data_IF_693949136137
#
_entry.id   IF_693949136137
#
_cell.length_a   1.000
_cell.length_b   1.000
_cell.length_c   1.000
_cell.angle_alpha   90.00
_cell.angle_beta   90.00
_cell.angle_gamma   90.00
#
_symmetry.space_group_name_H-M   'P 1'
#
loop_
_entity.id
_entity.type
_entity.pdbx_description
1 polymer ?
#
# COMPACT_ATOMS: atom_id res chain seq x y z
N UNK A 1 29.12 -31.07 3.50
CA UNK A 1 28.87 -30.09 2.43
C UNK A 1 28.85 -28.58 2.82
N UNK A 2 29.60 -27.79 2.06
CA UNK A 2 29.60 -26.36 2.26
C UNK A 2 28.16 -25.96 2.66
N UNK A 3 27.52 -25.39 3.36
CA UNK A 3 26.61 -24.09 3.77
C UNK A 3 26.47 -23.13 2.64
N UNK A 4 25.76 -22.89 2.00
CA UNK A 4 25.65 -21.90 0.93
C UNK A 4 25.08 -20.84 1.16
N UNK A 5 25.84 -20.06 1.63
CA UNK A 5 24.92 -18.65 2.34
C UNK A 5 23.96 -17.95 1.37
N UNK A 6 22.83 -17.16 1.67
CA UNK A 6 22.26 -16.34 0.52
C UNK A 6 22.36 -15.05 1.08
N UNK A 7 22.34 -14.78 0.06
CA UNK A 7 22.27 -12.59 0.52
C UNK A 7 21.01 -12.29 -0.11
N UNK A 8 20.47 -11.82 0.66
CA UNK A 8 18.74 -11.41 1.26
C UNK A 8 19.00 -10.03 0.87
N UNK A 9 18.36 -9.02 -0.09
CA UNK A 9 18.05 -7.71 0.10
C UNK A 9 16.93 -7.26 1.01
N UNK A 10 17.23 -6.17 2.26
CA UNK A 10 16.34 -6.29 2.98
C UNK A 10 16.14 -4.77 2.31
N UNK A 11 15.15 -4.25 2.46
CA UNK A 11 14.66 -2.77 2.16
C UNK A 11 14.00 -2.21 2.84
N UNK A 12 14.54 -1.21 4.34
CA UNK A 12 13.66 -1.47 5.42
C UNK A 12 14.09 0.00 5.72
N UNK A 13 14.51 0.03 7.17
CA UNK A 13 14.84 1.24 7.99
C UNK A 13 16.11 1.69 8.04
N UNK A 14 17.44 0.03 7.74
CA UNK A 14 18.15 -0.39 8.03
C UNK A 14 18.28 -0.95 9.21
N UNK A 15 19.31 -1.95 9.56
CA UNK A 15 20.01 -2.95 10.32
C UNK A 15 20.82 -2.45 11.21
N UNK A 16 20.63 -2.91 12.18
CA UNK A 16 21.95 -2.75 13.37
C UNK A 16 22.55 -4.54 13.76
N UNK A 17 23.88 -4.16 13.65
CA UNK A 17 24.83 -5.60 14.00
C UNK A 17 24.45 -5.58 15.05
N UNK A 18 23.89 -6.15 16.18
CA UNK A 18 23.70 -7.12 16.95
C UNK A 18 23.01 -8.66 17.13
N UNK A 19 23.44 -9.29 18.24
CA UNK A 19 23.48 -10.44 18.44
C UNK A 19 23.77 -11.77 17.37
N UNK A 20 22.26 -12.22 16.63
CA UNK A 20 22.86 -13.12 15.90
C UNK A 20 22.92 -12.61 14.41
N UNK A 21 23.04 -10.97 14.66
CA UNK A 21 23.42 -10.11 12.83
C UNK A 21 24.84 -9.96 12.95
N UNK A 22 25.90 -10.12 14.31
CA UNK A 22 26.58 -9.67 14.08
C UNK A 22 27.36 -10.62 12.68
N UNK A 23 28.51 -9.89 12.21
CA UNK A 23 28.91 -10.11 10.78
C UNK A 23 28.22 -10.52 9.52
N UNK A 24 26.87 -10.55 9.64
CA UNK A 24 26.13 -11.07 8.53
C UNK A 24 25.43 -10.22 7.51
N UNK A 25 26.00 -9.00 7.86
CA UNK A 25 25.60 -7.60 6.77
C UNK A 25 27.02 -7.48 5.66
N UNK A 26 26.78 -7.78 4.87
CA UNK A 26 27.45 -8.08 3.45
C UNK A 26 27.60 -6.29 2.50
N UNK A 27 26.58 -5.61 2.71
CA UNK A 27 26.56 -4.25 1.69
C UNK A 27 25.43 -3.92 2.87
N UNK A 28 25.68 -2.06 3.36
CA UNK A 28 24.69 -1.38 3.15
C UNK A 28 24.68 -0.34 1.93
N UNK A 29 23.37 -0.09 1.96
CA UNK A 29 23.23 1.40 0.83
C UNK A 29 21.91 2.54 1.33
N UNK A 30 22.61 3.42 2.06
CA UNK A 30 21.38 4.26 2.27
C UNK A 30 20.56 5.51 1.06
N UNK A 31 19.92 5.28 0.76
CA UNK A 31 18.96 5.76 -0.67
C UNK A 31 18.93 7.57 -0.15
N UNK A 32 18.59 7.78 1.28
CA UNK A 32 18.56 9.37 1.69
C UNK A 32 20.20 9.83 1.73
N UNK A 33 20.92 9.23 1.20
CA UNK A 33 22.23 9.65 1.86
C UNK A 33 22.66 10.13 0.72
N UNK A 34 23.12 11.50 0.85
CA UNK A 34 23.75 12.50 -0.83
C UNK A 34 25.00 11.55 -1.17
N UNK A 35 24.95 11.88 -2.97
CA UNK A 35 25.56 10.87 -3.24
C UNK A 35 27.27 10.42 -3.35
N UNK A 36 27.54 11.53 -2.61
CA UNK A 36 29.43 11.69 -1.64
C UNK A 36 29.14 10.91 -0.38
N UNK A 37 27.79 10.59 0.06
CA UNK A 37 28.43 9.42 1.16
C UNK A 37 27.81 7.82 1.49
N UNK A 38 27.15 7.50 0.15
CA UNK A 38 26.71 6.33 -0.06
C UNK A 38 27.30 5.27 0.51
N UNK A 39 29.12 5.33 0.62
CA UNK A 39 29.55 4.27 0.72
C UNK A 39 30.40 4.14 2.66
N UNK A 40 29.69 4.87 3.15
CA UNK A 40 30.68 4.93 5.06
C UNK A 40 29.35 5.37 5.74
N UNK A 41 27.96 4.76 5.89
CA UNK A 41 27.15 5.27 6.88
C UNK A 41 27.34 4.82 8.15
N UNK A 42 28.23 5.06 8.85
CA UNK A 42 28.16 4.44 10.21
C UNK A 42 26.82 4.99 11.11
N UNK A 43 25.95 4.16 10.60
CA UNK A 43 24.14 4.11 11.31
C UNK A 43 24.52 4.72 12.83
N UNK A 44 24.40 6.40 13.09
CA UNK A 44 23.73 6.84 14.41
C UNK A 44 22.71 5.95 14.75
N UNK A 45 22.23 4.91 15.97
CA UNK A 45 21.41 4.64 16.13
C UNK A 45 20.00 5.34 15.96
N UNK A 46 18.88 5.49 15.18
CA UNK A 46 17.87 6.07 14.79
C UNK A 46 17.04 4.72 15.77
N UNK A 47 15.62 5.52 16.48
CA UNK A 47 14.65 4.75 17.33
C UNK A 47 14.41 3.84 16.18
N UNK A 48 14.68 3.50 14.95
CA UNK A 48 13.80 2.29 14.80
C UNK A 48 14.49 1.09 14.09
N UNK A 49 13.89 -0.08 14.90
CA UNK A 49 14.95 -1.24 14.84
C UNK A 49 14.07 -2.08 13.97
N UNK A 50 12.84 -1.52 13.23
CA UNK A 50 12.64 -2.21 12.28
C UNK A 50 12.94 -3.50 11.33
N UNK A 51 13.53 -2.87 10.40
CA UNK A 51 14.71 -4.25 9.75
C UNK A 51 15.82 -4.71 10.23
N UNK A 52 15.67 -4.76 11.85
CA UNK A 52 16.41 -5.29 12.67
C UNK A 52 15.77 -6.54 13.25
N UNK A 53 14.65 -6.12 13.06
CA UNK A 53 13.15 -7.03 13.91
C UNK A 53 13.42 -8.02 12.69
N UNK A 54 13.16 -7.50 11.32
CA UNK A 54 12.45 -8.28 10.28
C UNK A 54 14.27 -9.20 10.03
N UNK A 55 15.41 -8.65 9.82
CA UNK A 55 16.41 -9.66 9.90
C UNK A 55 16.90 -10.83 11.17
N UNK A 56 16.21 -10.24 12.21
CA UNK A 56 16.51 -11.46 13.14
C UNK A 56 15.26 -12.82 12.81
N UNK A 57 14.10 -12.55 12.52
CA UNK A 57 13.30 -13.47 12.08
C UNK A 57 14.00 -14.07 10.86
N UNK A 58 14.30 -13.54 9.73
CA UNK A 58 15.15 -14.30 9.13
C UNK A 58 15.83 -15.17 9.49
N UNK A 59 17.00 -14.49 10.09
CA UNK A 59 17.71 -15.49 10.78
C UNK A 59 17.26 -17.06 11.80
N UNK A 60 16.21 -16.49 12.50
CA UNK A 60 15.35 -17.85 13.15
C UNK A 60 15.16 -18.47 12.25
N UNK A 61 14.47 -18.79 10.99
CA UNK A 61 14.24 -19.64 10.03
C UNK A 61 15.48 -19.98 9.56
N UNK A 62 16.03 -19.36 8.85
CA UNK A 62 17.10 -19.82 7.80
C UNK A 62 18.63 -18.90 8.82
N UNK A 63 19.63 -19.71 9.28
CA UNK A 63 20.77 -19.19 10.06
C UNK A 63 21.63 -19.23 9.37
N UNK A 64 21.91 -19.01 7.46
CA UNK A 64 22.66 -19.08 6.91
C UNK A 64 22.04 -17.75 6.08
N UNK A 65 21.17 -17.27 6.07
CA UNK A 65 20.97 -15.52 5.81
C UNK A 65 21.99 -14.37 6.03
N UNK A 66 22.37 -14.22 4.78
CA UNK A 66 23.35 -12.96 4.86
C UNK A 66 22.39 -11.74 4.39
N UNK A 67 23.26 -10.15 4.74
CA UNK A 67 21.97 -9.62 4.51
C UNK A 67 23.13 -8.15 3.74
N UNK A 68 21.80 -7.54 2.60
CA UNK A 68 22.53 -6.19 2.10
C UNK A 68 21.32 -5.11 2.11
N UNK A 69 21.70 -4.62 3.38
CA UNK A 69 20.91 -3.26 3.90
C UNK A 69 20.85 -1.73 3.29
N UNK A 70 19.38 -2.04 2.65
CA UNK A 70 19.11 -1.01 1.54
C UNK A 70 18.21 -0.16 2.61
N UNK A 71 18.59 1.01 2.95
CA UNK A 71 17.46 1.73 4.01
C UNK A 71 16.94 2.72 2.76
N UNK A 72 15.64 2.52 3.20
CA UNK A 72 14.75 3.47 2.02
C UNK A 72 13.59 3.75 2.99
N UNK A 73 14.00 3.41 3.95
CA UNK A 73 12.67 3.72 4.94
C UNK A 73 13.12 4.78 5.51
N UNK A 74 12.30 6.20 6.06
CA UNK A 74 13.01 6.96 7.15
C UNK A 74 12.26 6.61 8.38
N UNK A 75 12.90 7.11 9.88
CA UNK A 75 13.08 6.36 11.06
C UNK A 75 11.76 6.71 11.75
N UNK A 76 10.88 7.56 11.15
CA UNK A 76 9.60 7.60 11.12
C UNK A 76 8.25 6.58 11.09
N UNK A 77 8.83 5.36 10.21
CA UNK A 77 8.02 4.50 9.00
C UNK A 77 7.42 4.78 8.00
N UNK A 78 8.21 6.06 7.35
CA UNK A 78 7.51 6.34 5.96
C UNK A 78 8.86 6.25 5.18
N UNK A 79 8.31 6.33 3.48
CA UNK A 79 9.03 6.18 2.70
C UNK A 79 8.81 7.18 1.56
N UNK A 80 9.55 7.24 0.89
CA UNK A 80 8.77 8.08 -0.61
C UNK A 80 9.20 6.90 -1.70
N UNK A 81 8.47 6.97 -2.67
CA UNK A 81 8.11 6.15 -3.80
C UNK A 81 9.35 6.01 -4.37
N UNK A 82 10.51 7.02 -5.26
CA UNK A 82 11.32 7.44 -5.66
C UNK A 82 12.35 6.68 -4.81
N UNK A 83 12.45 6.89 -3.50
CA UNK A 83 13.44 5.82 -2.77
C UNK A 83 12.99 5.01 -2.92
N UNK A 84 12.23 4.00 -2.58
CA UNK A 84 11.68 2.64 -3.27
C UNK A 84 12.08 1.70 -4.43
N UNK A 85 11.94 3.05 -5.60
CA UNK A 85 11.89 2.51 -6.90
C UNK A 85 13.17 2.39 -7.23
N UNK A 86 14.58 3.45 -6.65
CA UNK A 86 15.89 3.44 -6.44
C UNK A 86 16.26 2.20 -5.98
N UNK A 87 16.16 1.62 -4.68
CA UNK A 87 16.06 0.53 -4.21
C UNK A 87 15.97 -0.81 -5.25
N UNK A 88 14.87 -0.68 -5.55
CA UNK A 88 14.63 -2.23 -6.61
C UNK A 88 15.34 -2.16 -7.86
N UNK A 89 15.67 -0.84 -8.52
CA UNK A 89 16.72 -0.60 -9.63
C UNK A 89 17.93 -1.35 -9.33
N UNK A 90 18.20 -0.71 -7.73
CA UNK A 90 20.19 -0.79 -7.36
C UNK A 90 19.94 -2.56 -7.19
N UNK A 91 18.69 -3.30 -6.75
CA UNK A 91 18.82 -4.90 -6.73
C UNK A 91 18.93 -5.10 -7.76
N UNK A 92 18.13 -5.02 -9.02
CA UNK A 92 18.22 -5.62 -10.31
C UNK A 92 19.44 -5.38 -10.79
N UNK A 93 20.71 -4.12 -10.33
CA UNK A 93 21.83 -4.03 -11.30
C UNK A 93 22.62 -5.04 -10.53
N UNK A 94 22.42 -5.28 -9.14
CA UNK A 94 23.46 -6.69 -8.47
C UNK A 94 23.15 -7.63 -8.38
N UNK A 95 21.83 -8.13 -9.53
CA UNK A 95 21.50 -9.62 -9.43
C UNK A 95 21.41 -10.11 -8.28
N UNK A 96 20.30 -9.51 -7.41
CA UNK A 96 20.12 -10.22 -5.80
C UNK A 96 19.08 -11.14 -6.34
N UNK A 97 18.94 -12.12 -5.76
CA UNK A 97 18.24 -13.44 -5.74
C UNK A 97 16.88 -13.20 -4.87
N UNK A 98 17.06 -12.91 -3.94
CA UNK A 98 16.11 -12.72 -2.91
C UNK A 98 15.88 -11.16 -2.24
N UNK A 99 14.55 -10.27 -2.37
CA UNK A 99 14.55 -9.16 -1.48
C UNK A 99 13.04 -9.36 -0.90
N UNK A 100 12.89 -8.63 0.76
CA UNK A 100 12.24 -8.76 1.60
C UNK A 100 11.54 -7.04 1.82
N UNK A 101 10.41 -6.85 2.02
CA UNK A 101 9.59 -5.78 1.65
C UNK A 101 8.92 -5.48 3.06
N UNK A 102 9.32 -5.18 4.17
CA UNK A 102 8.45 -4.81 5.04
C UNK A 102 7.22 -3.21 5.01
N UNK A 103 7.51 -2.90 4.02
CA UNK A 103 6.64 -1.82 3.28
C UNK A 103 6.37 -1.75 1.77
N UNK A 104 5.31 -0.63 1.35
CA UNK A 104 4.41 -0.81 0.46
C UNK A 104 3.65 0.39 0.60
N UNK A 105 2.73 0.52 -0.73
CA UNK A 105 1.69 1.74 -0.75
C UNK A 105 0.58 1.60 -1.13
N UNK A 106 -0.29 2.35 -0.31
CA UNK A 106 -1.71 2.15 -1.21
C UNK A 106 -2.37 2.95 -1.67
N UNK A 107 -1.23 3.89 -2.48
CA UNK A 107 -1.56 4.99 -3.48
C UNK A 107 -1.76 4.45 -4.84
N UNK A 108 -3.06 5.04 -5.44
CA UNK A 108 -2.94 4.63 -6.88
C UNK A 108 -1.94 4.70 -7.57
N UNK A 109 -1.53 6.29 -7.74
CA UNK A 109 -0.47 6.90 -8.75
C UNK A 109 0.63 5.96 -8.82
N UNK A 110 1.28 5.45 -7.61
CA UNK A 110 2.39 4.62 -7.34
C UNK A 110 2.65 3.23 -7.61
N UNK A 111 1.36 2.55 -8.24
CA UNK A 111 0.72 1.30 -8.65
C UNK A 111 1.57 0.69 -9.99
N UNK A 112 1.65 1.89 -10.96
CA UNK A 112 2.33 2.26 -12.28
C UNK A 112 3.50 2.37 -12.27
N UNK A 113 4.54 3.11 -12.00
CA UNK A 113 6.16 2.97 -11.82
C UNK A 113 6.24 2.05 -10.69
N UNK A 114 5.79 1.58 -9.41
CA UNK A 114 6.13 0.17 -8.88
C UNK A 114 6.23 -1.07 -9.60
N UNK A 115 4.88 -1.41 -10.65
CA UNK A 115 4.47 -2.16 -11.04
C UNK A 115 5.84 -2.83 -12.45
N UNK A 116 6.42 -1.56 -12.95
CA UNK A 116 7.18 -1.85 -13.93
C UNK A 116 8.59 -2.59 -13.28
N UNK A 117 8.89 -1.63 -12.16
CA UNK A 117 10.68 -1.74 -11.44
C UNK A 117 10.08 -3.56 -10.90
N UNK A 118 8.99 -4.04 -10.19
CA UNK A 118 9.09 -5.65 -10.03
C UNK A 118 8.71 -6.12 -10.98
N UNK A 119 8.34 -6.20 -11.80
CA UNK A 119 8.53 -7.22 -13.39
C UNK A 119 9.78 -7.02 -13.62
N UNK A 120 10.27 -6.39 -13.76
CA UNK A 120 11.71 -6.17 -14.54
C UNK A 120 12.63 -7.63 -13.72
N UNK A 121 12.29 -6.97 -12.42
CA UNK A 121 12.98 -7.85 -11.21
C UNK A 121 12.45 -9.64 -11.55
N UNK A 122 11.00 -9.89 -11.45
CA UNK A 122 10.44 -11.30 -11.77
C UNK A 122 10.84 -11.51 -13.12
N UNK A 123 11.06 -10.72 -14.20
CA UNK A 123 11.81 -11.53 -15.39
C UNK A 123 13.23 -11.21 -15.38
N UNK A 124 13.96 -11.27 -14.47
CA UNK A 124 15.35 -11.85 -14.12
C UNK A 124 15.13 -12.86 -12.69
N UNK A 125 13.89 -13.61 -12.92
CA UNK A 125 13.98 -14.49 -11.85
C UNK A 125 13.93 -14.10 -10.29
N UNK A 126 14.11 -13.00 -9.89
CA UNK A 126 14.29 -12.86 -8.15
C UNK A 126 12.78 -13.09 -7.56
N UNK A 127 13.31 -13.05 -6.32
CA UNK A 127 11.97 -13.86 -5.65
C UNK A 127 11.97 -12.50 -5.04
N UNK A 128 10.78 -12.36 -4.42
CA UNK A 128 10.23 -11.14 -3.85
C UNK A 128 9.40 -11.29 -2.22
N UNK A 129 9.41 -11.04 -1.57
CA UNK A 129 8.42 -11.00 -0.75
C UNK A 129 7.91 -10.03 0.29
N UNK A 130 7.05 -9.86 -0.06
CA UNK A 130 6.06 -8.06 0.40
C UNK A 130 5.10 -8.33 1.50
N UNK A 131 5.11 -7.25 2.50
CA UNK A 131 3.79 -7.05 3.44
C UNK A 131 2.49 -6.44 2.91
N UNK A 132 1.66 -6.91 2.99
CA UNK A 132 0.43 -6.12 3.22
C UNK A 132 0.25 -4.66 4.26
N UNK A 133 -0.55 -3.48 4.16
CA UNK A 133 -0.58 -2.90 5.43
C UNK A 133 -1.24 -3.17 6.17
N UNK A 134 -0.79 -3.02 7.20
CA UNK A 134 -1.71 -3.04 8.91
C UNK A 134 -2.87 -3.25 9.14
N UNK A 135 -4.03 -2.78 8.09
CA UNK A 135 -5.38 -2.35 7.79
C UNK A 135 -6.13 -3.78 6.84
N UNK A 136 -4.74 -5.02 6.32
CA UNK A 136 -4.90 -5.48 5.62
C UNK A 136 -6.32 -5.06 4.56
N UNK A 137 -5.84 -3.78 3.68
CA UNK A 137 -5.84 -3.23 2.48
C UNK A 137 -4.92 -3.74 1.85
N UNK A 138 -5.19 -3.70 0.00
CA UNK A 138 -4.61 -3.78 -1.14
C UNK A 138 -3.26 -3.31 -1.19
N UNK A 139 -2.31 -3.74 -0.94
CA UNK A 139 -0.82 -2.71 -1.13
C UNK A 139 0.03 -3.28 -1.72
N UNK A 140 0.72 -2.51 -2.29
CA UNK A 140 1.94 -3.23 -3.57
C UNK A 140 3.32 -2.71 -2.77
N UNK A 141 3.77 -4.01 -2.96
CA UNK A 141 3.91 -4.81 -4.00
C UNK A 141 3.14 -5.91 -3.74
N UNK A 142 3.34 -6.35 -2.40
CA UNK A 142 2.35 -7.43 -1.74
C UNK A 142 1.48 -7.99 -2.74
N UNK A 143 0.40 -7.05 -3.69
CA UNK A 143 -0.49 -7.80 -4.61
C UNK A 143 0.07 -7.90 -5.81
N UNK A 144 1.21 -7.72 -6.05
CA UNK A 144 1.36 -7.70 -7.66
C UNK A 144 1.64 -9.66 -7.92
N UNK A 145 0.73 -10.11 -8.75
CA UNK A 145 1.15 -11.13 -9.24
C UNK A 145 2.79 -11.55 -9.26
N UNK A 146 3.42 -13.21 -8.84
CA UNK A 146 4.66 -13.28 -8.90
C UNK A 146 5.71 -12.37 -7.61
N UNK A 147 4.52 -11.75 -6.63
CA UNK A 147 5.08 -11.26 -5.35
C UNK A 147 4.46 -12.00 -4.46
N UNK A 148 5.01 -12.75 -3.11
CA UNK A 148 5.23 -13.33 -2.13
C UNK A 148 4.55 -12.37 -0.83
N UNK A 149 3.00 -12.40 -1.13
CA UNK A 149 2.09 -11.02 -0.19
C UNK A 149 1.87 -11.97 0.78
N UNK A 150 2.07 -10.52 2.21
CA UNK A 150 2.03 -11.70 3.52
C UNK A 150 1.48 -10.86 4.50
N UNK A 151 0.09 -11.39 4.87
CA UNK A 151 -0.61 -10.93 6.36
C UNK A 151 -0.25 -11.76 7.31
N UNK A 152 -0.22 -10.74 8.70
CA UNK A 152 -0.37 -11.53 9.71
C UNK A 152 -1.95 -11.96 10.12
N UNK A 153 -1.19 -13.40 11.24
CA UNK A 153 -2.30 -14.03 11.36
C UNK A 153 -2.93 -13.34 13.22
N UNK A 154 -3.73 -12.50 12.64
CA UNK A 154 -4.34 -11.57 13.50
C UNK A 154 -5.54 -12.71 14.43
N UNK A 155 -5.93 -13.73 13.76
CA UNK A 155 -7.07 -14.72 14.61
C UNK A 155 -5.64 -15.48 15.67
N UNK A 156 -5.18 -15.36 15.62
CA UNK A 156 -4.06 -16.49 16.37
C UNK A 156 -4.26 -17.86 16.15
N UNK A 157 -4.72 -18.28 14.71
CA UNK A 157 -5.03 -19.57 14.94
C UNK A 157 -3.81 -20.69 14.10
N UNK A 158 -2.39 -19.97 14.13
CA UNK A 158 -1.20 -20.20 13.91
C UNK A 158 0.02 -20.15 15.40
N UNK A 159 0.86 -21.35 15.26
CA UNK A 159 2.09 -20.93 16.10
C UNK A 159 3.10 -19.90 15.72
N UNK A 160 4.15 -19.88 15.81
CA UNK A 160 5.31 -19.27 16.11
C UNK A 160 6.16 -19.63 14.75
N UNK A 161 5.98 -18.94 13.83
CA UNK A 161 7.03 -19.06 12.07
C UNK A 161 6.19 -20.20 11.32
N UNK A 162 4.66 -20.46 12.09
CA UNK A 162 3.99 -21.45 10.95
C UNK A 162 2.70 -20.42 9.74
N UNK A 163 2.65 -20.63 8.78
CA UNK A 163 1.85 -19.82 8.03
C UNK A 163 0.13 -20.85 7.02
N UNK A 164 -0.70 -19.99 6.59
CA UNK A 164 -1.03 -21.11 5.87
C UNK A 164 -1.74 -20.20 4.74
N UNK A 165 -2.14 -20.99 3.45
CA UNK A 165 -2.91 -20.33 2.18
C UNK A 165 -4.39 -19.91 2.86
N UNK A 166 -4.91 -18.63 2.18
CA UNK A 166 -6.07 -18.10 2.45
C UNK A 166 -6.50 -17.71 1.22
N UNK A 167 -7.15 -17.84 0.01
CA UNK A 167 -7.82 -18.08 -0.89
C UNK A 167 -8.90 -16.82 -0.82
N UNK A 168 -8.28 -15.63 -1.83
CA UNK A 168 -8.48 -14.26 -2.22
C UNK A 168 -8.82 -13.79 -3.44
N UNK A 169 -10.28 -13.77 -3.55
CA UNK A 169 -10.99 -13.37 -4.63
C UNK A 169 -10.00 -12.07 -5.81
N UNK A 170 -9.61 -12.55 -6.43
CA UNK A 170 -8.72 -11.43 -7.75
C UNK A 170 -7.13 -11.42 -7.46
N UNK A 171 -6.73 -12.56 -6.44
CA UNK A 171 -5.09 -12.65 -6.06
C UNK A 171 -4.59 -14.21 -6.06
N UNK A 172 -3.61 -14.12 -6.76
CA UNK A 172 -3.22 -15.79 -6.46
C UNK A 172 -2.56 -16.56 -5.21
N UNK A 173 -1.73 -17.14 -5.08
CA UNK A 173 -1.57 -18.15 -4.80
C UNK A 173 -0.37 -17.08 -3.61
N UNK A 174 0.45 -16.73 -4.04
CA UNK A 174 1.95 -16.57 -3.68
C UNK A 174 1.00 -15.16 -2.97
N UNK A 175 -0.08 -14.47 -3.49
CA UNK A 175 -0.49 -13.37 -2.60
C UNK A 175 -1.04 -13.15 -1.51
N UNK A 176 -0.98 -14.62 -1.13
CA UNK A 176 -2.60 -14.93 -0.23
C UNK A 176 -2.30 -15.83 0.95
N UNK A 177 -0.56 -15.47 1.34
CA UNK A 177 0.06 -15.84 2.58
C UNK A 177 -0.42 -15.01 4.11
N UNK A 178 -0.76 -16.19 4.77
CA UNK A 178 -0.87 -15.84 6.35
C UNK A 178 0.07 -16.15 7.05
N UNK A 179 0.79 -15.48 8.06
CA UNK A 179 2.04 -16.30 8.98
C UNK A 179 2.12 -15.74 9.86
N UNK A 180 2.51 -15.93 11.26
CA UNK A 180 2.85 -16.12 12.41
C UNK A 180 3.88 -15.68 13.03
N UNK A 181 4.01 -14.82 13.76
CA UNK A 181 5.53 -14.14 14.22
C UNK A 181 4.67 -13.61 15.62
N UNK A 182 5.22 -14.49 17.12
CA UNK A 182 5.17 -13.52 18.31
C UNK A 182 6.22 -13.04 18.23
N UNK A 183 6.70 -11.40 18.42
CA UNK A 183 7.68 -10.38 19.91
C UNK A 183 7.45 -10.63 20.46
N UNK A 184 8.31 -10.74 21.56
CA UNK A 184 8.27 -10.78 23.06
C UNK A 184 7.36 -9.49 23.65
N UNK A 185 6.79 -8.51 23.26
CA UNK A 185 5.65 -8.03 23.44
C UNK A 185 4.47 -7.79 23.18
N UNK A 186 4.21 -8.70 22.17
CA UNK A 186 2.88 -9.19 22.00
C UNK A 186 1.73 -8.16 21.17
N UNK A 187 2.50 -7.50 20.14
CA UNK A 187 2.35 -6.35 19.02
C UNK A 187 0.85 -7.31 18.52
N UNK A 188 0.41 -7.28 18.29
CA UNK A 188 -1.00 -8.30 17.74
C UNK A 188 -1.43 -7.73 16.14
N UNK A 189 -1.01 -6.85 15.09
CA UNK A 189 -1.09 -6.46 13.79
C UNK A 189 -0.09 -5.74 13.03
N UNK A 190 1.06 -6.55 13.30
CA UNK A 190 2.36 -6.09 11.97
C UNK A 190 2.51 -7.19 11.23
N UNK A 191 1.80 -6.78 9.50
CA UNK A 191 2.24 -7.26 8.63
C UNK A 191 3.94 -7.77 8.11
N UNK A 192 4.26 -6.40 8.66
CA UNK A 192 5.82 -6.39 9.10
C UNK A 192 6.98 -7.52 8.83
N UNK A 193 6.12 -8.11 10.18
CA UNK A 193 6.46 -9.26 10.93
C UNK A 193 6.59 -10.64 10.25
N UNK A 194 4.87 -10.76 9.81
CA UNK A 194 4.83 -11.90 9.41
C UNK A 194 5.39 -12.13 8.01
N UNK A 195 5.81 -11.02 7.08
CA UNK A 195 6.43 -11.13 6.08
C UNK A 195 8.28 -11.69 5.51
N UNK A 196 8.78 -11.63 7.09
CA UNK A 196 9.98 -12.10 7.22
C UNK A 196 10.19 -13.54 7.67
N UNK A 197 8.99 -14.53 7.73
CA UNK A 197 8.83 -15.25 8.47
C UNK A 197 8.76 -16.20 7.02
N UNK A 198 7.82 -15.68 6.00
CA UNK A 198 8.09 -16.53 4.45
C UNK A 198 9.68 -16.08 3.46
N UNK A 199 10.16 -15.11 3.85
CA UNK A 199 11.37 -14.93 3.45
C UNK A 199 12.59 -15.70 4.03
N UNK A 200 12.27 -16.13 5.02
CA UNK A 200 13.17 -17.02 6.08
C UNK A 200 12.77 -18.32 5.22
N UNK A 201 11.46 -18.78 4.98
CA UNK A 201 11.14 -20.50 3.94
C UNK A 201 11.74 -20.09 2.62
N UNK A 202 11.32 -18.85 2.29
CA UNK A 202 12.28 -18.80 0.69
C UNK A 202 13.73 -18.67 0.50
N UNK A 203 14.34 -18.25 1.96
CA UNK A 203 15.32 -18.26 2.07
C UNK A 203 16.22 -19.87 2.10
N UNK A 204 15.61 -20.34 2.97
CA UNK A 204 15.92 -22.28 3.14
C UNK A 204 16.05 -22.70 1.57
N UNK A 205 15.12 -22.41 0.95
CA UNK A 205 15.28 -23.21 -0.75
C UNK A 205 16.27 -22.20 -1.41
N UNK A 206 16.87 -21.59 -1.36
CA UNK A 206 17.49 -20.95 -2.47
C UNK A 206 19.40 -21.01 -1.50
N UNK A 207 19.02 -21.34 -0.25
CA UNK A 207 20.26 -22.15 0.24
C UNK A 207 20.84 -23.57 -0.45
N UNK A 208 19.81 -24.67 -0.89
CA UNK A 208 19.86 -26.01 -1.74
C UNK A 208 19.77 -25.43 -3.30
N UNK A 209 19.11 -24.78 -3.39
CA UNK A 209 19.10 -24.22 -4.97
C UNK A 209 19.05 -22.63 -5.14
N UNK A 210 19.98 -21.74 -5.56
CA UNK A 210 20.07 -20.64 -5.92
C UNK A 210 19.64 -20.14 -6.82
N UNK A 211 19.44 -21.49 -7.95
CA UNK A 211 18.63 -21.17 -9.43
C UNK A 211 17.10 -21.25 -9.27
N UNK A 212 16.68 -21.57 -8.15
CA UNK A 212 14.87 -21.48 -7.71
C UNK A 212 14.10 -20.88 -8.40
N UNK A 213 12.97 -20.64 -9.17
CA UNK A 213 12.21 -19.70 -9.37
C UNK A 213 11.13 -20.15 -8.59
N UNK A 214 10.15 -18.99 -8.62
CA UNK A 214 9.47 -18.77 -7.79
C UNK A 214 8.49 -19.82 -7.97
N UNK A 215 8.13 -20.97 -8.67
CA UNK A 215 7.23 -22.44 -8.74
C UNK A 215 7.37 -23.13 -7.74
N UNK A 216 8.62 -23.43 -7.63
CA UNK A 216 9.60 -24.28 -6.46
C UNK A 216 9.47 -23.41 -5.53
N UNK A 217 9.64 -21.97 -4.86
CA UNK A 217 9.11 -21.56 -3.94
C UNK A 217 8.26 -21.82 -2.96
N UNK A 218 6.97 -21.46 -4.05
CA UNK A 218 5.73 -21.64 -4.06
C UNK A 218 5.11 -23.22 -3.34
N UNK A 219 5.97 -24.28 -4.37
CA UNK A 219 5.70 -25.73 -3.90
C UNK A 219 6.16 -25.84 -2.84
N UNK A 220 7.34 -25.31 -1.87
CA UNK A 220 7.78 -25.59 -0.86
C UNK A 220 7.07 -25.40 0.21
N UNK A 221 6.62 -23.61 -0.03
CA UNK A 221 5.75 -23.25 0.86
C UNK A 221 4.47 -23.90 1.10
N UNK A 222 3.79 -24.45 0.11
CA UNK A 222 2.96 -25.26 0.09
C UNK A 222 2.77 -26.47 1.00
N UNK A 223 3.78 -27.31 0.68
CA UNK A 223 4.19 -28.28 1.40
C UNK A 223 4.55 -28.33 2.69
N UNK A 224 4.81 -26.98 3.28
CA UNK A 224 4.85 -26.70 4.80
C UNK A 224 4.01 -25.92 5.26
N UNK A 225 3.04 -25.54 4.58
CA UNK A 225 1.54 -24.46 5.45
C UNK A 225 1.10 -25.60 6.47
N UNK A 226 0.38 -25.18 6.99
CA UNK A 226 -0.39 -25.19 8.29
C UNK A 226 -1.71 -25.60 6.91
N UNK A 227 -2.52 -26.68 7.14
CA UNK A 227 -3.84 -26.97 6.81
C UNK A 227 -5.05 -27.35 7.44
N UNK A 228 -6.08 -27.30 7.43
CA UNK A 228 -6.97 -27.65 7.75
C UNK A 228 -7.85 -26.76 9.15
N UNK A 229 -7.32 -25.62 8.78
CA UNK A 229 -7.63 -23.97 9.32
C UNK A 229 -7.99 -22.86 8.66
N UNK A 230 -9.07 -22.03 9.07
CA UNK A 230 -9.50 -21.47 8.16
C UNK A 230 -9.28 -19.96 8.56
N UNK A 231 -8.67 -19.06 8.01
CA UNK A 231 -8.65 -17.37 8.45
C UNK A 231 -9.85 -17.03 7.61
N UNK A 232 -10.48 -15.85 8.50
CA UNK A 232 -11.18 -15.46 7.89
C UNK A 232 -11.37 -13.86 7.61
N UNK A 233 -10.44 -13.24 7.72
CA UNK A 233 -10.09 -11.55 7.41
C UNK A 233 -9.93 -11.72 5.71
N UNK A 234 -10.11 -10.78 5.34
CA UNK A 234 -9.37 -10.59 3.58
C UNK A 234 -9.25 -9.38 3.38
N UNK A 235 -8.13 -9.40 2.54
CA UNK A 235 -7.64 -8.21 1.81
C UNK A 235 -9.23 -7.65 1.42
N UNK A 236 -9.23 -6.28 1.28
CA UNK A 236 -10.31 -4.95 0.99
C UNK A 236 -9.66 -4.24 0.47
N UNK A 237 -10.07 -3.36 -0.81
CA UNK A 237 -9.59 -2.47 -1.66
C UNK A 237 -10.21 -0.85 -0.42
N UNK A 238 -10.49 -0.91 0.22
CA UNK A 238 -11.19 0.47 1.27
C UNK A 238 -10.87 -0.32 2.63
N UNK A 239 -10.55 1.28 3.42
CA UNK A 239 -10.62 1.59 4.89
C UNK A 239 -11.86 1.11 5.42
N UNK A 240 -12.38 0.42 6.29
CA UNK A 240 -13.68 0.52 6.96
C UNK A 240 -13.94 1.74 7.60
N UNK A 241 -15.07 2.57 7.75
CA UNK A 241 -15.31 3.84 8.52
C UNK A 241 -15.35 3.45 10.12
N UNK A 242 -15.25 2.19 10.57
CA UNK A 242 -15.74 1.77 11.69
C UNK A 242 -13.86 1.32 12.55
N UNK A 243 -12.89 1.48 11.14
CA UNK A 243 -11.43 1.15 11.77
C UNK A 243 -10.60 2.09 12.76
N UNK A 244 -10.44 1.33 13.67
CA UNK A 244 -9.79 1.76 15.17
C UNK A 244 -8.72 3.24 14.74
N UNK A 245 -9.05 4.22 14.88
CA UNK A 245 -7.73 5.12 14.98
C UNK A 245 -7.43 4.91 16.42
N UNK A 246 -5.77 4.72 16.39
CA UNK A 246 -5.14 4.17 17.97
C UNK A 246 -5.84 3.20 18.70
N UNK A 247 -6.56 2.45 17.90
CA UNK A 247 -6.85 0.97 19.21
C UNK A 247 -7.90 1.16 19.61
N UNK A 248 -8.85 2.19 19.76
CA UNK A 248 -9.92 2.47 20.35
C UNK A 248 -11.30 2.10 19.41
N UNK A 249 -12.57 1.55 19.80
CA UNK A 249 -13.59 1.76 19.19
C UNK A 249 -14.13 2.87 19.15
N UNK A 250 -14.60 3.82 17.45
CA UNK A 250 -15.31 4.72 17.47
C UNK A 250 -16.61 4.05 17.97
N UNK A 251 -17.05 5.28 19.17
CA UNK A 251 -18.61 5.57 19.25
C UNK A 251 -19.64 5.58 18.27
N UNK A 252 -20.78 5.08 18.44
CA UNK A 252 -21.62 5.38 17.16
C UNK A 252 -21.65 7.08 16.92
N UNK A 253 -21.63 7.47 17.52
CA UNK A 253 -21.26 9.17 16.71
C UNK A 253 -20.35 9.61 16.24
N UNK A 254 -19.14 8.75 15.96
CA UNK A 254 -17.63 8.97 15.40
C UNK A 254 -17.33 8.41 13.94
N UNK A 255 -18.74 7.00 14.06
CA UNK A 255 -19.07 6.75 12.63
C UNK A 255 -19.59 7.52 11.73
N UNK A 256 -20.62 8.43 12.36
CA UNK A 256 -20.99 9.30 11.64
C UNK A 256 -20.44 10.35 11.11
N UNK A 257 -19.33 10.64 11.00
CA UNK A 257 -18.58 11.96 11.13
C UNK A 257 -18.67 11.90 9.56
N UNK A 258 -19.53 12.87 9.07
CA UNK A 258 -19.49 13.33 7.11
C UNK A 258 -17.48 14.09 7.58
N UNK A 259 -17.15 13.70 5.69
CA UNK A 259 -16.06 13.61 5.79
C UNK A 259 -15.92 15.58 5.89
N UNK A 260 -14.69 16.13 6.47
CA UNK A 260 -14.58 17.78 6.84
C UNK A 260 -13.90 18.35 5.33
N UNK A 261 -13.86 17.32 4.64
CA UNK A 261 -13.77 18.22 3.43
C UNK A 261 -14.33 18.53 2.58
N UNK A 262 -14.82 19.21 1.67
CA UNK A 262 -15.50 19.39 0.22
C UNK A 262 -15.42 18.24 -0.30
N UNK A 263 -16.78 17.34 -0.69
CA UNK A 263 -17.04 16.91 -2.22
C UNK A 263 -17.90 17.46 -2.78
N UNK A 264 -17.47 17.59 -4.07
CA UNK A 264 -18.04 18.41 -5.37
C UNK A 264 -18.30 16.83 -5.98
N UNK A 265 -19.66 17.22 -6.73
CA UNK A 265 -19.93 16.02 -7.98
C UNK A 265 -20.27 16.90 -9.31
N UNK A 266 -19.71 16.22 -10.05
CA UNK A 266 -20.57 16.72 -11.08
C UNK A 266 -21.09 15.57 -12.12
N UNK A 267 -22.68 15.88 -12.97
CA UNK A 267 -23.21 15.27 -13.38
C UNK A 267 -23.14 15.52 -14.95
N UNK A 268 -22.51 14.87 -15.85
CA UNK A 268 -21.88 14.85 -16.97
C UNK A 268 -20.88 15.75 -17.07
N UNK A 269 -20.35 15.90 -16.26
CA UNK A 269 -19.11 17.74 -16.22
C UNK A 269 -18.25 17.46 -16.03
N UNK A 270 -17.52 16.42 -17.10
CA UNK A 270 -16.63 15.73 -16.71
C UNK A 270 -14.89 16.52 -17.07
N UNK A 271 -14.90 18.03 -17.96
CA UNK A 271 -14.15 18.88 -18.29
C UNK A 271 -14.38 19.56 -17.40
N UNK A 272 -15.18 19.79 -16.76
CA UNK A 272 -15.55 20.84 -15.70
C UNK A 272 -14.90 20.45 -14.11
N UNK A 273 -14.84 19.23 -14.02
CA UNK A 273 -14.22 18.57 -12.89
C UNK A 273 -13.23 18.27 -12.80
N UNK A 274 -12.57 17.98 -14.40
CA UNK A 274 -11.03 18.71 -14.44
C UNK A 274 -10.49 19.50 -14.39
N UNK A 275 -10.79 20.78 -15.27
CA UNK A 275 -10.92 22.32 -15.21
C UNK A 275 -10.69 22.53 -13.64
N UNK A 276 -11.66 22.30 -12.56
CA UNK A 276 -11.71 22.75 -11.00
C UNK A 276 -10.74 22.00 -10.25
N UNK A 277 -10.05 21.05 -10.76
CA UNK A 277 -9.44 20.11 -10.24
C UNK A 277 -8.16 20.85 -10.67
N UNK A 278 -7.57 21.25 -11.84
CA UNK A 278 -6.35 22.20 -12.09
C UNK A 278 -6.31 23.69 -11.44
N UNK A 279 -8.04 24.42 -11.20
CA UNK A 279 -7.93 25.65 -10.72
C UNK A 279 -7.39 25.34 -9.91
N UNK A 280 -7.81 24.71 -8.54
CA UNK A 280 -7.79 24.38 -7.25
C UNK A 280 -6.25 23.97 -6.85
N UNK A 281 -5.73 22.94 -7.66
CA UNK A 281 -4.46 22.81 -7.33
C UNK A 281 -3.44 24.10 -7.74
N UNK A 282 -3.54 24.97 -8.94
CA UNK A 282 -3.03 26.15 -9.01
C UNK A 282 -3.00 26.80 -8.14
N UNK A 283 -4.10 26.83 -7.40
CA UNK A 283 -3.81 27.60 -6.26
C UNK A 283 -3.41 27.24 -5.16
N UNK A 284 -2.71 26.22 -5.18
CA UNK A 284 -1.95 25.44 -3.90
C UNK A 284 -2.59 24.64 -3.06
N UNK A 285 -4.29 24.19 -3.31
CA UNK A 285 -4.93 23.35 -2.72
C UNK A 285 -4.66 21.35 -3.59
N UNK A 286 -4.40 20.51 -2.76
CA UNK A 286 -4.34 19.34 -2.68
C UNK A 286 -5.73 18.75 -3.01
N UNK A 287 -6.34 18.82 -4.55
CA UNK A 287 -7.04 18.44 -4.95
C UNK A 287 -7.26 17.04 -5.47
N UNK A 288 -8.51 16.23 -5.50
CA UNK A 288 -8.38 14.96 -6.15
C UNK A 288 -9.52 14.54 -7.31
N UNK A 289 -9.50 14.40 -8.08
CA UNK A 289 -10.64 13.68 -8.78
C UNK A 289 -10.84 12.25 -8.93
N UNK A 290 -11.57 12.02 -8.73
CA UNK A 290 -12.61 10.23 -8.89
C UNK A 290 -13.31 10.55 -10.15
N UNK A 291 -13.20 9.38 -10.70
CA UNK A 291 -13.63 8.91 -12.13
C UNK A 291 -14.40 7.72 -12.36
N UNK A 292 -15.88 7.61 -12.58
CA UNK A 292 -16.20 6.78 -12.71
C UNK A 292 -15.61 5.89 -14.18
N UNK A 293 -15.57 6.38 -15.26
CA UNK A 293 -14.41 5.96 -15.82
C UNK A 293 -13.24 7.11 -16.45
N UNK A 294 -11.82 6.34 -15.97
CA UNK A 294 -10.84 7.35 -16.02
C UNK A 294 -10.63 7.38 -17.56
N UNK A 295 -10.22 9.02 -17.85
CA UNK A 295 -9.68 9.26 -18.75
C UNK A 295 -8.65 10.69 -18.65
N UNK A 296 -8.88 10.95 -17.46
CA UNK A 296 -7.76 11.92 -17.44
C UNK A 296 -6.36 11.10 -16.20
N UNK A 297 -5.45 11.43 -16.72
CA UNK A 297 -3.95 10.97 -16.27
C UNK A 297 -3.73 11.00 -14.34
N UNK A 298 -4.24 12.13 -14.42
CA UNK A 298 -4.25 12.41 -12.74
C UNK A 298 -5.79 12.45 -11.98
N UNK A 299 -6.46 11.33 -12.79
CA UNK A 299 -8.09 10.90 -12.10
C UNK A 299 -7.61 9.18 -11.45
N UNK A 300 -8.56 9.28 -10.55
CA UNK A 300 -8.21 7.77 -9.56
C UNK A 300 -9.85 7.35 -10.15
N UNK A 301 -9.72 5.67 -10.69
CA UNK A 301 -11.05 5.04 -10.89
C UNK A 301 -11.65 5.05 -9.46
N UNK A 302 -12.96 5.15 -9.43
CA UNK A 302 -13.41 4.82 -8.46
C UNK A 302 -13.57 3.51 -8.47
N UNK A 303 -13.73 2.46 -8.79
CA UNK A 303 -13.93 1.18 -9.00
C UNK A 303 -12.37 0.70 -8.43
N UNK A 304 -11.45 1.53 -8.53
CA UNK A 304 -10.32 0.98 -7.54
C UNK A 304 -10.80 0.87 -6.03
N UNK A 305 -11.49 1.17 -5.75
CA UNK A 305 -11.79 1.18 -3.96
C UNK A 305 -12.74 0.86 -4.15
N UNK A 306 -13.05 -0.73 -5.03
CA UNK A 306 -14.20 -1.53 -5.23
C UNK A 306 -15.41 -1.88 -6.10
N UNK A 307 -15.86 -2.72 -6.09
CA UNK A 307 -16.89 -2.71 -7.49
C UNK A 307 -17.99 -1.42 -7.09
N UNK A 308 -19.05 -1.90 -8.44
CA UNK A 308 -20.57 -0.33 -8.29
C UNK A 308 -21.58 -0.69 -6.76
N UNK A 309 -21.36 -1.95 -5.99
CA UNK A 309 -22.31 -2.05 -4.63
C UNK A 309 -21.56 -1.06 -3.51
N UNK A 310 -20.23 -0.60 -3.59
CA UNK A 310 -19.62 -0.13 -2.43
C UNK A 310 -20.20 1.15 -2.48
N UNK A 311 -20.74 1.36 -1.31
CA UNK A 311 -20.80 2.48 -0.67
C UNK A 311 -20.03 3.78 -0.78
N UNK A 312 -20.23 4.90 -1.44
CA UNK A 312 -19.52 6.23 -1.83
C UNK A 312 -18.56 6.75 -0.69
N UNK A 313 -19.46 7.25 0.42
CA UNK A 313 -18.76 7.65 1.67
C UNK A 313 -17.57 6.30 2.37
N UNK A 314 -17.45 5.31 2.37
CA UNK A 314 -16.49 4.38 2.39
C UNK A 314 -15.38 4.38 1.59
N UNK A 315 -15.51 4.64 0.51
CA UNK A 315 -14.55 4.90 -0.50
C UNK A 315 -13.66 6.66 -0.72
N UNK A 316 -14.87 7.25 -0.59
CA UNK A 316 -14.41 8.70 0.35
C UNK A 316 -13.35 8.98 1.37
N UNK A 317 -13.67 8.22 2.58
CA UNK A 317 -12.98 8.33 3.94
C UNK A 317 -11.48 7.03 3.15
N UNK A 318 -11.76 6.08 2.21
CA UNK A 318 -10.30 5.72 2.32
C UNK A 318 -9.86 6.75 1.63
N UNK A 319 -10.19 7.31 0.53
CA UNK A 319 -9.23 8.74 -0.10
C UNK A 319 -8.76 9.66 0.44
N UNK A 320 -9.56 10.00 1.74
CA UNK A 320 -9.12 11.17 2.37
C UNK A 320 -7.71 10.92 3.38
N UNK A 321 -7.93 9.55 4.17
CA UNK A 321 -7.14 8.77 4.76
C UNK A 321 -5.91 8.68 4.20
N UNK A 322 -5.90 8.30 2.80
CA UNK A 322 -4.61 7.96 1.88
C UNK A 322 -3.96 9.32 1.56
N UNK A 323 -4.91 10.05 0.89
CA UNK A 323 -4.62 10.61 -0.05
C UNK A 323 -4.65 12.24 1.00
N UNK A 324 -5.40 12.73 1.87
CA UNK A 324 -5.44 13.84 3.08
C UNK A 324 -5.75 15.00 2.02
N UNK A 325 -7.13 14.62 0.93
CA UNK A 325 -7.05 15.62 -0.38
C UNK A 325 -7.41 17.24 0.87
N UNK A 326 -7.33 18.42 0.42
CA UNK A 326 -8.15 19.67 0.62
C UNK A 326 -9.65 19.81 0.41
N UNK A 327 -9.56 19.11 -1.45
CA UNK A 327 -10.87 18.87 -2.01
C UNK A 327 -11.15 17.75 -3.02
N UNK A 328 -12.63 17.03 -2.57
CA UNK A 328 -12.69 15.96 -3.52
C UNK A 328 -13.55 16.48 -5.06
N UNK A 329 -13.08 16.31 -5.91
CA UNK A 329 -14.27 16.56 -7.23
C UNK A 329 -14.71 15.03 -7.86
N UNK A 330 -15.66 14.55 -7.80
CA UNK A 330 -16.51 13.43 -8.32
C UNK A 330 -17.11 14.00 -9.99
N UNK A 331 -16.42 12.61 -10.75
CA UNK A 331 -16.83 13.17 -12.09
C UNK A 331 -17.81 11.65 -12.28
N UNK A 332 -19.62 11.77 -12.11
CA UNK A 332 -20.42 10.85 -12.51
C UNK A 332 -20.63 11.02 -13.94
N UNK A 333 -21.05 9.88 -14.84
CA UNK A 333 -21.49 10.22 -15.81
C UNK A 333 -23.09 10.75 -15.78
N UNK A 334 -23.40 10.91 -17.06
CA UNK A 334 -24.70 11.92 -17.18
C UNK A 334 -25.97 10.87 -16.54
N UNK A 335 -25.88 9.58 -16.89
CA UNK A 335 -26.75 8.64 -16.72
C UNK A 335 -27.10 8.30 -15.42
N UNK A 336 -25.87 8.30 -14.58
CA UNK A 336 -25.90 7.97 -13.20
C UNK A 336 -27.06 8.74 -11.98
N UNK A 337 -27.72 7.79 -12.00
CA UNK A 337 -28.92 7.94 -10.82
C UNK A 337 -28.29 7.93 -9.38
N UNK A 338 -27.54 9.28 -8.57
CA UNK A 338 -27.46 8.97 -7.62
C UNK A 338 -28.59 8.42 -6.01
N UNK A 339 -27.82 6.98 -5.34
CA UNK A 339 -29.11 7.34 -4.37
C UNK A 339 -29.23 8.35 -3.41
N UNK A 340 -30.00 8.62 -2.11
CA UNK A 340 -29.95 9.29 -1.34
C UNK A 340 -28.82 8.97 -0.61
N UNK A 341 -28.53 7.93 -0.54
CA UNK A 341 -26.95 7.64 0.52
C UNK A 341 -25.96 8.22 -0.17
N UNK A 342 -25.28 7.89 -1.90
CA UNK A 342 -24.49 8.51 -2.38
C UNK A 342 -24.85 10.12 -2.06
N UNK A 343 -25.92 10.95 -2.00
CA UNK A 343 -26.56 12.54 -2.33
C UNK A 343 -26.13 13.29 -0.94
N UNK A 344 -26.03 12.38 0.36
CA UNK A 344 -25.64 12.72 1.73
C UNK A 344 -24.09 12.80 1.47
N UNK A 345 -23.16 12.11 1.04
CA UNK A 345 -22.20 12.38 1.35
C UNK A 345 -21.23 13.37 0.36
N UNK A 346 -22.10 14.15 -0.46
CA UNK A 346 -22.01 15.14 -1.47
C UNK A 346 -22.33 16.54 -1.05
N UNK A 347 -21.05 17.62 -0.79
CA UNK A 347 -21.91 18.99 -0.43
C UNK A 347 -22.18 19.51 -1.48
N UNK A 348 -22.15 19.15 -2.99
CA UNK A 348 -22.59 19.98 -3.92
C UNK A 348 -22.23 19.25 -5.15
N UNK A 349 -23.27 19.40 -6.19
CA UNK A 349 -23.71 19.09 -7.37
C UNK A 349 -23.70 20.13 -8.29
N UNK A 350 -22.75 19.77 -9.22
CA UNK A 350 -22.51 20.88 -10.45
C UNK A 350 -23.56 20.01 -12.18
N UNK A 351 -24.39 20.34 -12.46
CA UNK A 351 -24.95 19.73 -13.91
C UNK A 351 -24.85 20.74 -14.94
N UNK A 352 -24.83 20.79 -16.03
CA UNK A 352 -25.50 21.30 -17.69
C UNK A 352 -26.07 21.22 -17.97
N UNK A 353 -26.98 22.12 -18.18
CA UNK A 353 -28.15 22.13 -19.36
C UNK A 353 -28.64 23.46 -19.54
N UNK A 354 -28.96 23.71 -21.10
CA UNK A 354 -29.40 24.25 -22.02
C UNK A 354 -28.39 25.42 -22.09
N UNK A 355 -27.21 25.08 -22.25
CA UNK A 355 -26.00 26.54 -22.16
C UNK A 355 -25.47 27.22 -20.93
N UNK A 356 -26.30 26.44 -19.56
CA UNK A 356 -25.52 27.21 -18.09
C UNK A 356 -25.66 25.96 -17.72
N UNK A 357 -24.69 26.59 -16.47
CA UNK A 357 -24.45 25.29 -15.52
C UNK A 357 -25.34 25.48 -13.64
N UNK A 358 -26.50 24.86 -13.52
CA UNK A 358 -26.71 24.72 -12.40
C UNK A 358 -25.99 23.82 -10.75
N UNK A 359 -25.66 24.44 -10.44
CA UNK A 359 -25.17 24.52 -8.77
C UNK A 359 -25.65 24.54 -7.68
N UNK A 360 -25.83 23.29 -7.32
CA UNK A 360 -26.42 22.98 -5.90
C UNK A 360 -26.03 22.33 -4.86
N UNK A 361 -26.40 23.07 -3.42
CA UNK A 361 -25.73 22.52 -1.91
C UNK A 361 -26.37 23.12 -1.22
N UNK A 362 -27.06 22.36 -0.39
CA UNK A 362 -27.54 22.00 1.15
C UNK A 362 -28.75 23.38 0.91
N UNK A 363 -30.02 22.95 -0.46
CA UNK A 363 -31.16 23.62 -0.52
C UNK A 363 -30.77 25.07 -1.23
N UNK A 364 -29.47 25.70 -1.62
CA UNK A 364 -29.00 26.54 -2.13
C UNK A 364 -28.96 26.09 -3.70
N UNK A 365 -29.05 27.25 -4.82
CA UNK A 365 -29.50 26.98 -5.98
C UNK A 365 -28.71 27.94 -6.47
N UNK A 366 -27.75 27.96 -7.35
CA UNK A 366 -26.71 28.92 -8.25
C UNK A 366 -26.89 28.61 -9.67
N UNK A 367 -26.95 29.61 -10.35
CA UNK A 367 -25.77 29.70 -11.59
C UNK A 367 -25.16 30.21 -12.26
N UNK A 368 -24.80 29.27 -13.23
CA UNK A 368 -23.27 29.82 -13.66
C UNK A 368 -23.26 30.14 -15.26
N UNK A 369 -22.65 31.01 -16.35
CA UNK A 369 -22.94 31.21 -17.46
C UNK A 369 -22.10 30.45 -17.82
N UNK A 370 -20.99 30.32 -17.72
CA UNK A 370 -19.63 29.96 -18.10
C UNK A 370 -18.84 29.00 -17.07
N UNK A 371 -18.21 28.43 -17.67
CA UNK A 371 -17.63 27.04 -16.85
C UNK A 371 -16.44 27.98 -15.42
N UNK A 372 -15.48 29.06 -15.69
CA UNK A 372 -14.67 29.46 -14.99
C UNK A 372 -15.42 30.38 -13.81
N UNK A 373 -16.62 30.79 -13.89
CA UNK A 373 -17.20 31.22 -12.59
C UNK A 373 -17.71 29.83 -11.68
N UNK A 374 -17.75 28.70 -11.68
CA UNK A 374 -17.78 27.72 -11.10
C UNK A 374 -17.08 28.19 -9.82
N UNK A 375 -15.08 27.95 -10.30
CA UNK A 375 -14.84 28.11 -8.78
C UNK A 375 -14.72 28.95 -8.03
N UNK A 376 -14.97 30.33 -8.44
CA UNK A 376 -15.75 31.43 -7.31
C UNK A 376 -16.98 31.37 -6.91
N UNK A 377 -17.94 30.33 -7.38
CA UNK A 377 -19.46 30.00 -6.53
C UNK A 377 -18.49 29.06 -5.63
N UNK A 378 -18.08 28.38 -5.74
CA UNK A 378 -17.06 27.40 -4.34
C UNK A 378 -16.74 27.64 -3.52
N UNK A 379 -15.69 28.58 -4.11
CA UNK A 379 -15.23 29.57 -2.66
C UNK A 379 -15.81 30.64 -2.09
N UNK A 380 -17.08 30.85 -2.52
CA UNK A 380 -18.15 31.42 -1.85
C UNK A 380 -18.83 30.38 -0.88
N UNK A 381 -18.77 29.15 -0.94
CA UNK A 381 -19.16 28.32 -0.24
C UNK A 381 -18.60 27.91 0.83
N UNK A 382 -17.44 27.63 1.15
CA UNK A 382 -16.68 27.01 1.69
C UNK A 382 -15.65 27.79 2.00
#
# INVERSE_FOLDING_TARGET
>A
MKEKKIKIAVIDSGIYEEGVLNGRISTRVDFFAEAQKKTEVRHRRSSCVHGTVCAKIICGICPDAYFLDLTAMQPDGTTDLLKLLEALDWCAQQGVKLIHLSLGTVHYFDKKPLEERVRSLLDQNVIIVAAYHNRNIRTYPAAFPGVFGVRQDREGILEDNQFLFQEQAGYGRENSIVAHWWGGGGDQRSNSYAAPVITGYAAKVLCENQKAGIDTVLEYLEKNAVTGREYQDKIDCVIPKTDMRNGRRMSQAENDESLEIPVIAGRGCRTEMRMLTDEFEGKGFQSLLLQEKVVDSGAIPIEYYGGKDRPLGQILHTVDVIYKPDIIFLDYLSVKTCSEAEKSEIDMFISHDSGSYTITAKGLQRTAGKAEEIGGIICQYF
#
